data_IF_968555394753
#
_entry.id   IF_968555394753
#
_cell.length_a   1.000
_cell.length_b   1.000
_cell.length_c   1.000
_cell.angle_alpha   90.00
_cell.angle_beta   90.00
_cell.angle_gamma   90.00
#
_symmetry.space_group_name_H-M   'P 1'
#
loop_
_entity.id
_entity.type
_entity.pdbx_description
1 polymer ?
#
# COMPACT_ATOMS: atom_id res chain seq x y z
N UNK A 1 -1.24 32.36 -33.92
CA UNK A 1 -2.16 31.94 -33.09
C UNK A 1 -1.80 30.37 -32.72
N UNK A 2 -0.80 30.03 -32.24
CA UNK A 2 -0.70 28.22 -31.93
C UNK A 2 -1.18 27.71 -31.19
N UNK A 3 -1.87 26.35 -31.72
CA UNK A 3 -2.57 25.81 -31.03
C UNK A 3 -1.55 24.66 -30.38
N UNK A 4 -1.24 24.95 -28.60
CA UNK A 4 -0.73 23.91 -27.99
C UNK A 4 -1.55 22.73 -27.49
N UNK A 5 -1.71 21.92 -28.42
CA UNK A 5 -2.33 20.63 -28.18
C UNK A 5 -1.63 19.15 -27.36
N UNK A 6 -1.82 18.52 -26.52
CA UNK A 6 -1.40 17.80 -25.95
C UNK A 6 -0.35 17.64 -24.80
N UNK A 7 -0.59 18.19 -23.56
CA UNK A 7 -0.42 18.14 -22.17
C UNK A 7 -0.70 16.79 -22.28
N UNK A 8 -0.19 15.26 -21.76
CA UNK A 8 -0.53 14.37 -21.35
C UNK A 8 -0.97 14.85 -19.47
N UNK A 9 -2.37 14.88 -19.42
CA UNK A 9 -2.76 15.22 -18.02
C UNK A 9 -2.05 14.86 -16.70
N UNK A 10 -0.85 15.25 -16.42
CA UNK A 10 -0.46 15.06 -15.06
C UNK A 10 -1.39 15.19 -13.88
N UNK A 11 -1.60 14.14 -13.65
CA UNK A 11 -2.43 14.16 -12.51
C UNK A 11 -1.62 15.58 -11.16
N UNK A 12 -2.46 15.79 -10.79
CA UNK A 12 -2.09 16.59 -9.41
C UNK A 12 -1.83 15.86 -7.90
N UNK A 13 -1.04 16.65 -7.59
CA UNK A 13 -0.90 15.04 -6.20
C UNK A 13 -1.75 15.30 -5.28
N UNK A 14 -2.82 16.25 -5.38
CA UNK A 14 -4.08 15.89 -4.50
C UNK A 14 -5.15 14.67 -5.28
N UNK A 15 -5.31 15.14 -6.73
CA UNK A 15 -5.79 13.76 -7.19
C UNK A 15 -4.72 12.24 -7.42
N UNK A 16 -3.31 11.91 -7.26
CA UNK A 16 -3.25 11.16 -6.93
C UNK A 16 -3.75 10.41 -5.58
N UNK A 17 -3.07 11.46 -4.66
CA UNK A 17 -3.50 10.75 -3.65
C UNK A 17 -5.17 10.62 -3.47
N UNK A 18 -6.10 11.29 -3.56
CA UNK A 18 -7.91 11.23 -3.66
C UNK A 18 -8.02 9.60 -3.91
N UNK A 19 -7.10 9.45 -5.07
CA UNK A 19 -7.21 8.01 -5.98
C UNK A 19 -6.72 7.09 -4.96
N UNK A 20 -5.37 7.12 -4.39
CA UNK A 20 -5.26 5.78 -3.98
C UNK A 20 -5.45 5.93 -2.33
N UNK A 21 -5.34 6.84 -1.52
CA UNK A 21 -5.29 7.03 0.37
C UNK A 21 -6.45 5.80 0.89
N UNK A 22 -7.47 5.54 -0.30
CA UNK A 22 -8.32 4.42 0.57
C UNK A 22 -7.83 2.58 0.21
N UNK A 23 -6.66 2.58 -0.56
CA UNK A 23 -5.89 1.65 -0.78
C UNK A 23 -4.81 1.48 0.31
N UNK A 24 -3.99 2.25 0.59
CA UNK A 24 -3.05 2.05 1.50
C UNK A 24 -3.26 2.35 2.89
N UNK A 25 -2.91 1.34 3.60
CA UNK A 25 -3.33 0.53 4.79
C UNK A 25 -1.43 0.84 6.02
N UNK A 26 -2.03 1.35 7.19
CA UNK A 26 -1.09 1.02 8.36
C UNK A 26 -0.85 -0.81 8.80
N UNK A 27 0.54 -1.08 8.51
CA UNK A 27 0.47 -2.38 9.13
C UNK A 27 1.52 -2.29 10.26
N UNK A 28 0.69 -2.82 11.80
CA UNK A 28 1.37 -2.71 12.86
C UNK A 28 1.87 -3.77 13.10
N UNK A 29 3.13 -4.42 13.60
CA UNK A 29 3.47 -5.76 14.25
C UNK A 29 3.82 -5.80 15.91
N UNK A 30 3.90 -6.47 16.27
CA UNK A 30 4.67 -7.23 17.79
C UNK A 30 5.76 -7.91 16.58
N UNK A 31 6.83 -7.96 18.08
CA UNK A 31 7.88 -9.18 17.90
C UNK A 31 8.28 -9.06 18.84
N UNK A 32 8.69 -10.08 19.50
CA UNK A 32 9.44 -10.87 20.55
C UNK A 32 10.80 -9.68 21.36
N UNK A 33 10.87 -9.19 20.25
CA UNK A 33 11.78 -7.51 21.13
C UNK A 33 11.48 -6.01 21.24
N UNK A 34 9.81 -6.07 20.48
CA UNK A 34 9.18 -5.02 20.70
C UNK A 34 7.87 -4.84 19.97
N UNK A 35 7.84 -3.73 19.05
CA UNK A 35 7.11 -3.22 18.02
C UNK A 35 7.31 -2.51 16.83
N UNK A 36 6.89 -2.89 15.86
CA UNK A 36 7.01 -2.16 14.36
C UNK A 36 6.02 -1.92 13.37
N UNK A 37 6.05 -0.95 12.44
CA UNK A 37 5.07 -0.45 12.04
C UNK A 37 5.18 -0.16 10.26
N UNK A 38 4.70 -0.10 9.69
CA UNK A 38 5.01 0.13 8.05
C UNK A 38 4.06 -0.08 7.13
N UNK A 39 4.21 0.13 6.18
CA UNK A 39 3.03 0.99 5.36
C UNK A 39 2.54 -0.23 4.35
N UNK A 40 1.34 -0.61 3.89
CA UNK A 40 0.72 -1.62 2.94
C UNK A 40 0.06 -1.35 1.46
N UNK A 41 -0.22 -2.06 0.89
CA UNK A 41 -1.43 -1.56 -0.13
C UNK A 41 -2.26 -2.27 -0.04
N UNK A 42 -3.59 -2.38 -0.40
CA UNK A 42 -4.83 -3.33 -0.70
C UNK A 42 -4.10 -3.66 -2.01
N UNK A 43 -3.85 -5.23 -2.62
CA UNK A 43 -3.97 -5.85 -3.83
C UNK A 43 -5.53 -6.31 -4.41
N UNK A 44 -6.15 -6.75 -3.88
CA UNK A 44 -7.80 -7.27 -4.61
C UNK A 44 -8.62 -7.17 -4.11
N UNK A 45 -9.26 -7.65 -3.91
CA UNK A 45 -11.04 -7.79 -3.33
C UNK A 45 -11.22 -9.20 -2.76
N UNK A 46 -10.11 -9.07 -2.62
CA UNK A 46 -10.08 -11.07 -1.80
C UNK A 46 -9.27 -10.28 -0.45
N UNK A 47 -8.85 -9.74 0.20
CA UNK A 47 -8.35 -9.14 0.98
C UNK A 47 -6.69 -9.14 1.58
N UNK A 48 -6.23 -9.49 0.05
CA UNK A 48 -4.57 -8.93 0.14
C UNK A 48 -4.09 -8.18 -0.13
N UNK A 49 -3.05 -8.40 1.25
CA UNK A 49 -2.40 -6.70 1.00
C UNK A 49 -0.92 -6.96 0.73
N UNK A 50 -0.52 -6.02 0.07
CA UNK A 50 1.23 -6.33 -0.29
C UNK A 50 2.31 -5.03 0.83
N UNK A 51 2.94 -5.39 1.27
CA UNK A 51 4.31 -4.70 1.91
C UNK A 51 6.17 -5.37 2.24
N UNK A 52 6.38 -4.98 2.52
CA UNK A 52 8.04 -5.75 2.35
C UNK A 52 8.08 -6.72 3.91
N UNK A 53 9.09 -7.11 3.38
CA UNK A 53 9.46 -8.30 4.11
C UNK A 53 9.50 -7.84 5.61
N UNK A 54 10.55 -6.60 5.58
CA UNK A 54 11.39 -6.75 6.90
C UNK A 54 10.07 -6.04 8.04
N UNK A 55 8.91 -5.03 7.05
CA UNK A 55 8.25 -5.10 8.00
C UNK A 55 7.42 -6.34 9.04
N UNK A 56 7.64 -7.81 8.56
CA UNK A 56 6.75 -8.91 8.36
C UNK A 56 7.30 -9.86 9.41
N UNK A 57 8.86 -9.41 9.28
CA UNK A 57 9.70 -10.60 9.41
C UNK A 57 9.92 -11.73 10.79
N UNK A 58 9.63 -10.73 11.63
CA UNK A 58 9.65 -11.08 12.77
C UNK A 58 8.29 -11.18 13.55
N UNK A 59 7.35 -11.05 13.02
CA UNK A 59 5.83 -10.68 13.42
C UNK A 59 5.39 -11.81 14.06
N UNK A 60 4.98 -12.05 15.29
CA UNK A 60 4.17 -12.50 16.15
C UNK A 60 3.06 -12.17 16.02
N UNK A 61 2.51 -11.23 15.52
CA UNK A 61 1.06 -10.83 15.50
C UNK A 61 0.81 -9.21 14.24
N UNK A 62 0.28 -9.64 13.45
CA UNK A 62 0.31 -8.83 12.64
C UNK A 62 -1.33 -7.87 12.48
N UNK A 63 -1.66 -6.17 13.05
CA UNK A 63 -2.25 -5.63 12.40
C UNK A 63 -2.20 -5.02 11.24
N UNK A 64 -3.64 -4.75 10.76
CA UNK A 64 -3.98 -3.67 9.84
C UNK A 64 -4.85 -2.92 10.09
N UNK A 65 -4.51 -1.82 9.53
CA UNK A 65 -5.39 -0.09 10.36
C UNK A 65 -5.98 0.41 8.97
N UNK A 66 -7.15 0.47 8.34
CA UNK A 66 -7.64 1.13 7.08
C UNK A 66 -7.56 2.90 7.20
N UNK A 67 -7.76 3.38 6.17
CA UNK A 67 -8.03 4.73 6.35
C UNK A 67 -9.58 5.48 7.24
N UNK A 68 -10.02 4.74 7.10
CA UNK A 68 -11.64 5.14 8.16
C UNK A 68 -11.26 4.35 9.83
N UNK A 69 -9.98 3.71 10.23
CA UNK A 69 -9.72 3.54 11.40
C UNK A 69 -10.08 2.41 11.64
N UNK A 70 -10.89 1.08 10.70
CA UNK A 70 -11.06 0.09 11.37
C UNK A 70 -9.86 -0.69 11.63
N UNK A 71 -9.46 -1.37 12.46
CA UNK A 71 -8.30 -2.17 12.64
C UNK A 71 -8.54 -3.72 13.12
N UNK A 72 -7.78 -4.55 11.88
CA UNK A 72 -8.36 -6.05 12.13
C UNK A 72 -6.82 -6.69 12.43
N UNK A 73 -6.75 -8.23 12.57
CA UNK A 73 -5.88 -9.16 12.72
C UNK A 73 -5.65 -9.42 11.47
N UNK A 74 -4.42 -10.15 10.86
CA UNK A 74 -4.12 -10.08 9.75
C UNK A 74 -3.04 -11.55 9.81
N UNK A 75 -3.30 -12.25 8.56
CA UNK A 75 -1.96 -13.12 8.30
C UNK A 75 -1.28 -13.73 7.59
N UNK A 76 0.28 -13.62 7.51
CA UNK A 76 0.93 -13.89 6.77
C UNK A 76 0.72 -15.04 5.55
N UNK A 77 0.20 -14.30 4.29
CA UNK A 77 0.20 -15.69 3.02
C UNK A 77 1.35 -16.31 2.93
N UNK A 78 2.78 -15.33 2.34
CA UNK A 78 3.80 -15.52 2.23
C UNK A 78 4.72 -14.23 2.00
N UNK A 79 6.07 -14.66 1.84
CA UNK A 79 7.33 -13.61 2.20
C UNK A 79 8.38 -14.10 1.17
N UNK A 80 9.20 -12.93 0.12
CA UNK A 80 10.27 -13.34 -0.44
C UNK A 80 11.20 -12.37 0.11
N UNK A 81 12.16 -12.70 0.96
CA UNK A 81 13.52 -11.91 2.15
C UNK A 81 14.52 -11.75 0.30
N UNK A 82 14.30 -11.96 -0.38
CA UNK A 82 15.56 -11.72 -1.39
C UNK A 82 15.21 -10.21 -2.33
N UNK A 83 13.69 -9.77 -2.09
CA UNK A 83 13.35 -9.18 -2.79
C UNK A 83 12.63 -7.83 -1.91
N UNK A 84 12.16 -8.07 -0.85
CA UNK A 84 11.79 -7.36 0.14
C UNK A 84 10.17 -7.20 -0.01
N UNK A 85 9.58 -8.34 -0.17
CA UNK A 85 8.04 -8.17 -0.01
C UNK A 85 7.37 -9.40 0.55
N UNK A 86 5.90 -8.68 0.96
CA UNK A 86 5.20 -10.31 1.44
C UNK A 86 3.69 -9.40 1.05
N UNK A 87 3.33 -10.56 1.03
CA UNK A 87 1.36 -11.08 0.87
C UNK A 87 1.04 -10.94 2.09
N UNK A 88 0.15 -10.18 2.84
CA UNK A 88 -0.53 -10.56 4.00
C UNK A 88 -2.28 -10.93 3.57
N UNK A 89 -3.07 -11.47 4.56
CA UNK A 89 -4.59 -11.87 4.10
C UNK A 89 -5.35 -11.24 5.43
N UNK A 90 -6.46 -10.36 4.75
CA UNK A 90 -7.37 -9.88 6.07
C UNK A 90 -8.82 -10.50 5.63
N UNK A 91 -9.73 -10.63 6.40
CA UNK A 91 -10.81 -10.93 6.15
C UNK A 91 -11.56 -9.62 6.82
N UNK A 92 -12.05 -8.95 5.96
CA UNK A 92 -12.16 -7.67 6.17
C UNK A 92 -14.07 -7.47 5.32
N UNK A 93 -14.74 -6.58 5.24
CA UNK A 93 -15.77 -6.31 4.69
C UNK A 93 -15.38 -5.82 3.34
N UNK A 94 -16.21 -5.96 2.30
CA UNK A 94 -15.74 -5.25 1.08
C UNK A 94 -15.64 -4.04 0.70
N UNK A 95 -16.46 -3.09 1.38
CA UNK A 95 -16.16 -1.51 1.66
C UNK A 95 -14.48 -1.07 2.10
N UNK A 96 -13.77 -2.04 2.30
CA UNK A 96 -12.73 -1.18 2.83
C UNK A 96 -11.47 -1.90 2.06
N UNK A 97 -12.14 -2.77 0.93
CA UNK A 97 -11.06 -3.61 0.19
C UNK A 97 -11.19 -2.31 -1.19
N UNK A 98 -10.13 -1.72 -1.15
CA UNK A 98 -9.64 -0.55 -2.40
C UNK A 98 -8.49 -0.79 -2.79
N UNK A 99 -8.59 -2.02 -3.85
CA UNK A 99 -7.32 -2.56 -4.39
C UNK A 99 -6.64 -1.10 -5.91
N UNK A 100 -5.28 -0.94 -5.55
CA UNK A 100 -4.42 0.02 -6.27
C UNK A 100 -4.28 -1.15 -7.82
N UNK A 101 -4.93 0.34 -8.36
CA UNK A 101 -4.52 -0.40 -10.25
C UNK A 101 -3.01 -0.50 -10.25
N UNK A 102 -2.40 -2.02 -10.69
CA UNK A 102 -0.79 -1.98 -11.20
C UNK A 102 -0.91 -1.30 -12.13
N UNK A 103 0.30 -0.63 -12.85
CA UNK A 103 1.02 -0.20 -13.35
C UNK A 103 2.34 -1.06 -14.22
N UNK A 104 2.77 -0.98 -15.64
CA UNK A 104 3.45 -1.57 -16.02
C UNK A 104 5.41 -0.70 -15.89
N UNK A 105 5.17 -1.30 -14.88
CA UNK A 105 7.07 -1.25 -14.46
C UNK A 105 7.87 -1.23 -15.91
N UNK A 106 7.91 -1.92 -16.73
CA UNK A 106 8.91 -2.02 -18.17
C UNK A 106 8.70 -0.82 -19.49
N UNK A 107 7.53 -0.56 -18.69
CA UNK A 107 6.83 0.85 -19.73
C UNK A 107 7.50 2.36 -19.53
N UNK A 108 8.07 2.28 -17.35
CA UNK A 108 8.48 3.75 -17.40
C UNK A 108 9.91 4.20 -17.33
N UNK A 109 9.91 5.15 -18.00
CA UNK A 109 11.18 5.80 -18.47
C UNK A 109 11.75 7.04 -17.66
N UNK A 110 13.11 6.74 -17.68
CA UNK A 110 13.70 7.53 -16.79
C UNK A 110 13.37 9.16 -16.50
N UNK A 111 13.11 9.88 -15.42
CA UNK A 111 13.07 11.21 -15.44
C UNK A 111 11.27 11.42 -15.55
N UNK A 112 10.56 9.85 -15.35
CA UNK A 112 9.29 10.22 -15.22
C UNK A 112 8.88 10.44 -13.49
N UNK A 113 8.12 11.50 -13.35
CA UNK A 113 7.22 11.25 -11.73
C UNK A 113 6.80 10.16 -10.99
N UNK A 114 7.63 10.06 -9.73
CA UNK A 114 6.86 8.98 -9.02
C UNK A 114 6.72 10.05 -7.62
N UNK A 115 5.43 9.00 -7.25
CA UNK A 115 4.78 9.49 -5.76
C UNK A 115 5.02 8.50 -4.81
N UNK A 116 5.85 8.03 -3.47
CA UNK A 116 5.75 7.63 -2.51
C UNK A 116 4.60 7.72 -1.85
N UNK A 117 3.70 6.71 -1.38
CA UNK A 117 2.72 7.22 -0.27
C UNK A 117 2.84 5.96 0.24
N UNK A 118 2.39 6.91 1.15
CA UNK A 118 2.35 5.46 2.49
C UNK A 118 1.55 6.08 4.05
N UNK A 119 1.17 4.98 4.94
CA UNK A 119 0.47 5.42 6.36
C UNK A 119 1.38 5.39 8.02
N UNK A 120 2.53 5.17 7.27
CA UNK A 120 3.57 4.81 8.73
C UNK A 120 3.24 5.47 9.95
N UNK A 121 2.24 6.16 10.19
CA UNK A 121 1.74 7.03 11.21
C UNK A 121 0.24 7.07 11.70
N UNK A 122 -0.66 6.36 10.70
CA UNK A 122 -2.05 6.50 10.62
C UNK A 122 -2.69 7.71 10.43
N UNK A 123 -2.03 9.03 9.77
CA UNK A 123 -2.48 9.99 9.92
C UNK A 123 -2.99 10.18 8.34
N UNK A 124 -2.79 9.60 7.96
CA UNK A 124 -3.32 9.64 6.01
C UNK A 124 -4.64 9.94 5.17
#
# INVERSE_FOLDING_TARGET
MLRLGNESRSLRLTQIYNRTRKSVVLISIRTPFGRGQGSGFVYDDEGRIITNNHVVEDAVEITVTFIDGTIVPATLVGRDPYVDLAVIDVDVADYLLNPVTLGNSSELLVGEQVVAIGNPFGLA
#
